data_IF_886070026101
#
_entry.id   IF_886070026101
#
_cell.length_a   1.000
_cell.length_b   1.000
_cell.length_c   1.000
_cell.angle_alpha   90.00
_cell.angle_beta   90.00
_cell.angle_gamma   90.00
#
_symmetry.space_group_name_H-M   'P 1'
#
loop_
_entity.id
_entity.type
_entity.pdbx_description
1 polymer ?
#
# COMPACT_ATOMS: atom_id res chain seq x y z
N UNK A 1 13.62 -38.60 15.38
CA UNK A 1 12.89 -37.31 14.91
C UNK A 1 14.02 -36.29 14.85
N UNK A 2 13.89 -34.83 13.92
CA UNK A 2 15.18 -34.30 13.96
C UNK A 2 15.97 -33.50 15.34
N UNK A 3 16.73 -33.58 15.79
CA UNK A 3 17.22 -32.33 16.80
C UNK A 3 17.26 -31.17 16.91
N UNK A 4 16.58 -30.26 18.06
CA UNK A 4 15.84 -28.93 18.02
C UNK A 4 16.97 -28.03 17.28
N UNK A 5 17.99 -28.27 17.65
CA UNK A 5 19.09 -27.30 16.57
C UNK A 5 19.21 -27.49 15.31
N UNK A 6 19.17 -28.56 14.57
CA UNK A 6 18.72 -28.83 13.17
C UNK A 6 16.99 -28.70 12.96
N UNK A 7 16.28 -28.40 13.51
CA UNK A 7 14.86 -27.92 13.26
C UNK A 7 15.07 -26.06 13.26
N UNK A 8 15.92 -25.80 14.51
CA UNK A 8 15.79 -24.05 14.48
C UNK A 8 16.59 -23.95 13.03
N UNK A 9 17.83 -24.38 12.77
CA UNK A 9 18.74 -24.04 11.78
C UNK A 9 17.55 -24.04 10.36
N UNK A 10 16.98 -25.09 10.28
CA UNK A 10 16.36 -25.45 8.79
C UNK A 10 15.00 -24.36 8.70
N UNK A 11 14.51 -24.18 9.92
CA UNK A 11 13.63 -22.71 10.31
C UNK A 11 14.34 -21.71 9.84
N UNK A 12 15.20 -21.41 10.59
CA UNK A 12 15.88 -20.12 9.94
C UNK A 12 16.24 -19.84 8.29
N UNK A 13 16.74 -21.11 8.08
CA UNK A 13 16.93 -21.29 6.16
C UNK A 13 15.55 -20.96 5.77
N UNK A 14 15.13 -21.48 5.75
CA UNK A 14 13.88 -21.09 5.02
C UNK A 14 12.99 -20.01 4.84
N UNK A 15 13.00 -19.01 6.44
CA UNK A 15 12.20 -18.16 6.59
C UNK A 15 13.33 -17.01 5.78
N UNK A 16 14.84 -17.31 5.99
CA UNK A 16 15.51 -16.15 5.09
C UNK A 16 15.47 -16.40 3.44
N UNK A 17 15.19 -17.60 3.26
CA UNK A 17 15.11 -17.97 1.49
C UNK A 17 13.60 -17.24 1.35
N UNK A 18 12.66 -17.39 1.85
CA UNK A 18 11.25 -16.87 2.09
C UNK A 18 11.14 -15.26 1.81
N UNK A 19 12.15 -14.89 2.81
CA UNK A 19 12.32 -13.37 2.92
C UNK A 19 12.97 -12.70 2.11
N UNK A 20 14.00 -13.49 1.53
CA UNK A 20 15.21 -13.18 -0.16
C UNK A 20 13.82 -13.03 -1.39
N UNK A 21 12.87 -14.12 -1.22
CA UNK A 21 12.08 -14.30 -2.40
C UNK A 21 10.97 -13.28 -2.07
N UNK A 22 10.41 -12.76 -1.13
CA UNK A 22 9.74 -11.81 -0.96
C UNK A 22 10.34 -10.31 -1.58
N UNK A 23 11.68 -9.66 -1.26
CA UNK A 23 12.66 -8.99 -1.97
C UNK A 23 12.83 -8.62 -3.15
N UNK A 24 12.63 -10.07 -3.60
CA UNK A 24 12.61 -9.88 -4.88
C UNK A 24 11.65 -9.70 -5.77
N UNK A 25 10.62 -9.98 -5.29
CA UNK A 25 9.34 -9.98 -5.56
C UNK A 25 8.83 -8.21 -5.46
N UNK A 26 8.91 -7.95 -3.96
CA UNK A 26 8.41 -6.53 -3.84
C UNK A 26 9.22 -5.45 -4.48
N UNK A 27 10.40 -5.83 -4.90
CA UNK A 27 11.62 -5.09 -5.93
C UNK A 27 10.81 -4.83 -7.21
N UNK A 28 10.13 -5.22 -7.51
CA UNK A 28 9.19 -4.69 -8.71
C UNK A 28 7.47 -3.98 -8.26
N UNK A 29 7.42 -2.98 -8.72
CA UNK A 29 6.48 -1.59 -8.39
C UNK A 29 5.01 -2.40 -8.76
N UNK A 30 5.09 -3.55 -9.44
CA UNK A 30 3.53 -4.26 -10.48
C UNK A 30 2.97 -5.44 -9.78
N UNK A 31 3.86 -5.58 -8.14
CA UNK A 31 3.48 -7.32 -8.11
C UNK A 31 2.23 -7.39 -7.49
N UNK A 32 1.25 -8.34 -8.09
CA UNK A 32 0.04 -8.90 -7.23
C UNK A 32 0.12 -9.76 -6.10
N UNK A 33 -0.16 -9.13 -4.78
CA UNK A 33 0.43 -9.00 -3.48
C UNK A 33 -0.07 -10.76 -3.39
N UNK A 34 -1.41 -11.00 -4.22
CA UNK A 34 -2.03 -12.79 -4.02
C UNK A 34 -0.45 -13.83 -4.47
N UNK A 35 0.61 -13.31 -5.18
CA UNK A 35 1.81 -13.73 -5.33
C UNK A 35 2.79 -13.85 -4.35
N UNK A 36 2.33 -12.96 -3.21
CA UNK A 36 3.10 -12.77 -2.08
C UNK A 36 2.38 -13.07 -0.93
N UNK A 37 0.88 -13.86 -0.95
CA UNK A 37 0.54 -14.52 0.11
C UNK A 37 1.42 -15.64 0.72
N UNK A 38 1.49 -16.95 -0.54
CA UNK A 38 2.31 -18.14 0.70
C UNK A 38 3.39 -17.92 0.93
N UNK A 39 4.14 -16.42 0.69
CA UNK A 39 5.60 -16.35 1.21
C UNK A 39 5.70 -15.19 2.25
N UNK A 40 4.58 -14.28 2.69
CA UNK A 40 4.01 -14.29 3.59
C UNK A 40 3.80 -15.10 4.87
N UNK A 41 2.97 -16.02 4.49
CA UNK A 41 2.35 -17.06 5.39
C UNK A 41 3.58 -18.00 5.70
N UNK A 42 4.54 -18.30 4.80
CA UNK A 42 5.34 -19.11 4.83
C UNK A 42 6.52 -18.30 5.84
N UNK A 43 6.83 -17.21 5.88
CA UNK A 43 7.56 -16.39 7.17
C UNK A 43 6.53 -16.05 8.09
N UNK A 44 5.60 -15.85 8.04
CA UNK A 44 4.97 -15.44 9.49
C UNK A 44 4.86 -16.84 10.30
N UNK A 45 4.11 -17.91 9.73
CA UNK A 45 4.20 -19.16 10.27
C UNK A 45 6.13 -19.44 11.11
N UNK A 46 6.94 -19.14 10.14
CA UNK A 46 7.96 -19.90 10.74
C UNK A 46 8.82 -18.79 11.58
N UNK A 47 8.44 -17.25 11.52
CA UNK A 47 8.53 -16.66 12.51
C UNK A 47 8.16 -16.88 14.17
N UNK A 48 6.92 -17.50 13.80
CA UNK A 48 5.91 -17.91 14.83
C UNK A 48 6.85 -19.23 15.87
N UNK A 49 7.16 -19.92 14.74
CA UNK A 49 7.71 -21.22 15.17
C UNK A 49 9.04 -21.20 15.59
N UNK A 50 9.77 -20.32 15.07
CA UNK A 50 11.41 -19.82 15.56
C UNK A 50 11.33 -18.83 17.37
N UNK A 51 9.98 -18.08 17.48
CA UNK A 51 9.65 -17.44 18.71
C UNK A 51 9.53 -18.23 19.89
N UNK A 52 8.83 -19.80 19.62
CA UNK A 52 8.51 -20.79 20.62
C UNK A 52 10.05 -21.07 20.96
N UNK A 53 11.02 -20.88 20.37
CA UNK A 53 12.55 -21.75 20.74
C UNK A 53 13.18 -20.84 21.33
N UNK A 54 12.59 -19.61 21.10
CA UNK A 54 13.20 -17.92 22.80
C UNK A 54 14.48 -18.16 22.06
N UNK A 55 15.72 -17.99 22.74
CA UNK A 55 16.90 -18.13 23.20
C UNK A 55 17.52 -18.95 21.92
N UNK A 56 17.62 -20.10 22.00
CA UNK A 56 18.05 -20.47 20.80
C UNK A 56 18.03 -20.21 19.34
N UNK A 57 16.86 -19.71 19.22
CA UNK A 57 16.50 -19.04 18.27
C UNK A 57 16.95 -18.07 17.64
N UNK A 58 17.55 -16.83 18.90
CA UNK A 58 18.10 -16.01 18.60
C UNK A 58 19.68 -15.70 18.91
N UNK A 59 20.30 -17.15 19.07
CA UNK A 59 21.59 -17.31 19.37
C UNK A 59 21.63 -18.44 17.86
N UNK A 60 21.22 -19.05 17.70
CA UNK A 60 21.59 -19.56 15.71
C UNK A 60 21.32 -17.93 15.12
N UNK A 61 20.64 -17.42 15.31
CA UNK A 61 20.19 -16.66 14.26
C UNK A 61 21.70 -15.29 14.29
N UNK A 62 21.90 -15.04 15.61
CA UNK A 62 23.15 -13.81 15.97
C UNK A 62 24.62 -14.93 14.64
N UNK A 63 24.86 -15.85 15.61
CA UNK A 63 25.38 -16.69 14.54
C UNK A 63 25.99 -16.84 13.34
N UNK A 64 24.57 -17.19 12.73
CA UNK A 64 24.75 -17.07 11.35
C UNK A 64 24.65 -15.98 10.52
N UNK A 65 24.18 -14.72 11.42
CA UNK A 65 24.54 -13.03 10.92
C UNK A 65 26.07 -12.84 11.16
N UNK A 66 27.05 -13.37 12.24
CA UNK A 66 28.17 -13.14 12.08
C UNK A 66 28.97 -13.84 11.29
N UNK A 67 28.64 -15.16 10.13
CA UNK A 67 29.20 -15.94 9.06
C UNK A 67 29.23 -14.87 7.93
N UNK A 68 27.90 -14.41 7.83
CA UNK A 68 27.31 -14.27 6.61
C UNK A 68 28.04 -12.98 6.15
N UNK A 69 28.12 -12.69 4.61
CA UNK A 69 28.59 -11.71 4.10
C UNK A 69 27.80 -11.33 3.11
N UNK A 70 27.14 -11.96 2.11
CA UNK A 70 26.16 -11.64 1.22
C UNK A 70 24.83 -11.02 1.73
N UNK A 71 25.22 -9.51 1.03
CA UNK A 71 24.30 -8.48 1.36
C UNK A 71 22.67 -8.92 1.53
N UNK A 72 22.37 -9.74 0.50
CA UNK A 72 20.57 -9.66 0.57
C UNK A 72 20.64 -10.75 1.34
N UNK A 73 20.71 -11.61 1.68
CA UNK A 73 21.30 -12.76 2.93
C UNK A 73 21.01 -11.75 4.43
N UNK A 74 22.33 -11.06 4.38
CA UNK A 74 22.39 -10.51 5.58
C UNK A 74 21.05 -9.25 5.54
N UNK A 75 20.21 -8.76 5.38
CA UNK A 75 19.26 -7.86 4.98
C UNK A 75 17.93 -9.08 5.31
N UNK A 76 17.85 -10.77 4.88
CA UNK A 76 17.10 -11.13 5.18
C UNK A 76 16.62 -11.40 6.70
N UNK A 77 18.22 -12.03 7.04
CA UNK A 77 18.49 -12.40 8.53
C UNK A 77 18.56 -11.43 8.99
N UNK A 78 18.32 -10.20 9.13
CA UNK A 78 18.48 -9.14 9.91
C UNK A 78 17.09 -8.99 10.52
N UNK A 79 16.30 -9.08 9.49
CA UNK A 79 15.07 -8.89 9.62
C UNK A 79 14.40 -9.95 10.17
N UNK A 80 14.84 -11.46 10.21
CA UNK A 80 14.36 -12.87 10.55
C UNK A 80 14.68 -12.30 12.35
N UNK A 81 16.17 -12.19 12.74
CA UNK A 81 16.33 -12.35 13.73
C UNK A 81 15.34 -10.78 14.59
N UNK A 82 15.51 -9.78 13.81
CA UNK A 82 14.76 -8.51 14.53
C UNK A 82 13.12 -8.74 14.76
N UNK A 83 12.43 -9.90 13.87
CA UNK A 83 11.53 -9.96 14.10
C UNK A 83 10.98 -10.94 15.21
N UNK A 84 11.94 -11.80 15.52
CA UNK A 84 11.65 -12.74 16.92
C UNK A 84 12.34 -12.44 18.01
N UNK A 85 13.21 -11.25 17.71
CA UNK A 85 13.28 -10.47 19.08
C UNK A 85 12.67 -9.58 19.18
N UNK A 86 11.48 -8.84 18.80
CA UNK A 86 10.30 -8.01 18.62
C UNK A 86 8.95 -9.15 19.76
N UNK A 87 9.03 -10.26 18.60
CA UNK A 87 8.07 -11.24 19.62
C UNK A 87 8.71 -11.86 20.64
N UNK A 88 9.89 -11.85 21.39
CA UNK A 88 10.55 -11.98 22.96
C UNK A 88 9.84 -11.92 23.97
N UNK A 89 9.35 -12.39 24.88
CA UNK A 89 8.90 -12.14 26.06
C UNK A 89 10.30 -11.98 27.03
N UNK A 90 11.58 -11.83 26.60
CA UNK A 90 12.69 -11.52 27.51
C UNK A 90 12.77 -10.18 27.42
N UNK A 91 12.64 -9.08 28.20
CA UNK A 91 12.77 -7.36 28.16
C UNK A 91 14.07 -7.19 27.80
N UNK A 92 14.94 -8.22 28.55
CA UNK A 92 16.51 -7.59 28.33
C UNK A 92 17.23 -7.98 27.23
N UNK A 93 16.89 -9.26 27.09
CA UNK A 93 17.67 -9.89 26.26
C UNK A 93 17.19 -9.54 24.88
N UNK A 94 16.08 -9.09 24.80
CA UNK A 94 14.76 -7.98 23.36
C UNK A 94 15.86 -7.02 23.19
N UNK A 95 15.98 -6.50 24.72
CA UNK A 95 16.46 -4.67 24.44
C UNK A 95 17.91 -5.13 23.70
N UNK A 96 18.82 -5.70 24.82
CA UNK A 96 20.17 -5.61 24.19
C UNK A 96 20.44 -6.04 22.41
N UNK A 97 19.93 -7.18 22.28
CA UNK A 97 19.80 -7.61 20.47
C UNK A 97 18.92 -6.69 19.80
N UNK A 98 18.59 -6.04 20.32
CA UNK A 98 17.80 -4.98 19.10
C UNK A 98 18.59 -3.31 19.20
N UNK A 99 19.10 -3.55 20.35
CA UNK A 99 20.34 -2.32 20.43
C UNK A 99 21.16 -2.65 19.88
N UNK A 100 22.34 -4.09 19.95
CA UNK A 100 23.23 -4.36 18.74
C UNK A 100 22.85 -4.30 17.41
N UNK A 101 21.40 -4.97 16.99
CA UNK A 101 21.07 -5.17 15.52
C UNK A 101 21.24 -3.48 15.12
N UNK A 102 20.94 -2.91 15.75
CA UNK A 102 20.62 -0.91 15.38
C UNK A 102 22.22 -0.74 15.26
N UNK A 103 23.00 -1.24 16.18
CA UNK A 103 24.19 -0.43 16.02
C UNK A 103 25.04 -0.88 14.71
N UNK A 104 24.94 -2.42 14.44
CA UNK A 104 25.96 -2.95 13.80
C UNK A 104 24.84 -2.69 12.20
N UNK A 105 23.85 -2.78 12.19
CA UNK A 105 23.05 -2.86 10.96
C UNK A 105 21.72 -1.61 10.41
N UNK A 106 21.57 -0.80 11.76
CA UNK A 106 21.08 0.11 11.47
C UNK A 106 21.06 1.29 10.03
N UNK A 107 22.51 1.59 9.61
CA UNK A 107 22.95 2.06 8.58
C UNK A 107 22.53 1.90 7.47
N UNK A 108 22.51 0.77 6.97
CA UNK A 108 22.58 -0.04 5.74
C UNK A 108 21.40 -1.62 5.75
N UNK A 109 20.71 -1.44 6.88
CA UNK A 109 19.52 -2.53 6.90
C UNK A 109 18.53 -2.06 7.50
N UNK A 110 18.51 -0.46 7.46
CA UNK A 110 17.15 0.18 8.14
C UNK A 110 15.54 -0.31 8.41
N UNK A 111 15.43 -0.93 6.51
CA UNK A 111 14.07 -1.38 6.22
C UNK A 111 13.77 -2.50 6.80
N UNK A 112 15.06 -3.35 6.67
CA UNK A 112 14.75 -4.72 7.57
C UNK A 112 14.14 -4.40 9.17
N UNK A 113 15.12 -3.93 9.72
CA UNK A 113 14.56 -3.70 11.14
C UNK A 113 13.46 -2.92 11.04
N UNK A 114 12.87 -2.01 10.09
CA UNK A 114 11.14 -1.14 10.35
C UNK A 114 10.73 -2.27 10.19
N UNK A 115 10.84 -2.73 8.60
CA UNK A 115 9.79 -3.82 8.78
C UNK A 115 9.10 -4.82 9.81
N UNK A 116 10.41 -4.94 10.36
CA UNK A 116 10.52 -6.74 11.67
C UNK A 116 9.59 -6.35 12.68
N UNK A 117 9.48 -4.77 13.25
CA UNK A 117 8.96 -3.90 14.00
C UNK A 117 7.59 -3.58 13.51
N UNK A 118 7.28 -3.39 12.63
CA UNK A 118 6.06 -2.72 11.88
C UNK A 118 5.14 -4.21 11.34
N UNK A 119 5.62 -4.94 11.03
CA UNK A 119 4.20 -6.03 10.45
C UNK A 119 4.54 -7.24 11.35
N UNK A 120 5.34 -7.20 12.67
CA UNK A 120 5.00 -8.31 13.09
C UNK A 120 5.09 -8.00 14.94
N UNK A 121 4.12 -7.10 15.17
CA UNK A 121 3.72 -6.73 16.72
C UNK A 121 3.85 -7.92 17.46
N UNK A 122 3.67 -7.84 18.73
CA UNK A 122 3.50 -8.30 19.73
C UNK A 122 1.98 -8.83 19.75
N UNK A 123 1.62 -9.94 20.33
CA UNK A 123 -0.13 -10.32 20.74
C UNK A 123 -0.49 -9.36 21.70
N UNK A 124 -1.64 -8.98 21.65
CA UNK A 124 -2.51 -7.96 22.33
C UNK A 124 -1.64 -7.56 23.73
N UNK A 125 -1.48 -9.11 24.44
CA UNK A 125 -1.28 -8.96 26.24
C UNK A 125 0.70 -8.28 25.86
N UNK A 126 0.77 -7.98 24.74
CA UNK A 126 2.51 -7.57 25.16
C UNK A 126 2.83 -6.00 23.83
N UNK A 127 1.34 -6.04 23.78
CA UNK A 127 1.45 -4.15 22.17
C UNK A 127 1.94 -3.16 23.22
N UNK A 128 1.88 -3.07 24.70
CA UNK A 128 2.56 -2.24 25.69
C UNK A 128 4.01 -2.06 25.55
N UNK A 129 4.53 -2.82 25.45
CA UNK A 129 5.62 -3.58 25.67
C UNK A 129 6.30 -3.23 24.23
N UNK A 130 6.04 -3.16 23.12
CA UNK A 130 6.47 -2.43 22.08
C UNK A 130 6.45 -1.48 21.63
N UNK A 131 4.99 -0.75 22.41
CA UNK A 131 4.72 1.08 22.33
C UNK A 131 5.97 1.19 22.79
N UNK A 132 6.26 1.15 24.22
CA UNK A 132 6.99 1.43 24.77
C UNK A 132 9.08 1.26 24.37
N UNK A 133 9.50 0.37 23.57
CA UNK A 133 10.12 0.11 22.99
C UNK A 133 10.33 0.97 21.74
N UNK A 134 9.42 1.56 21.44
CA UNK A 134 9.46 2.32 20.36
C UNK A 134 9.71 3.79 21.06
N UNK A 135 9.14 4.23 21.79
CA UNK A 135 9.04 5.45 22.73
C UNK A 135 10.48 5.30 23.37
N UNK A 136 10.96 4.28 23.76
CA UNK A 136 13.10 4.45 23.97
C UNK A 136 13.29 4.87 23.31
N UNK A 137 13.20 4.44 21.88
CA UNK A 137 14.17 4.31 20.80
C UNK A 137 14.06 5.75 20.60
N UNK A 138 13.07 6.52 20.84
CA UNK A 138 12.55 7.91 20.46
C UNK A 138 13.59 8.92 21.32
N UNK A 139 13.72 8.65 22.90
CA UNK A 139 14.83 8.87 23.39
C UNK A 139 16.30 8.86 22.88
N UNK A 140 16.45 8.02 22.49
CA UNK A 140 18.00 7.31 21.83
C UNK A 140 18.86 8.86 21.72
N UNK A 141 20.00 8.96 22.29
CA UNK A 141 21.04 10.07 21.61
C UNK A 141 21.39 9.91 19.89
N UNK A 142 20.94 8.23 19.61
CA UNK A 142 21.59 8.09 18.04
C UNK A 142 20.35 8.36 17.38
N UNK A 143 20.87 8.95 16.40
CA UNK A 143 19.90 10.14 15.24
C UNK A 143 19.17 8.98 14.61
N UNK A 144 19.83 7.88 14.16
CA UNK A 144 19.33 6.85 13.27
C UNK A 144 18.23 5.93 13.67
N UNK A 145 18.03 5.90 15.09
CA UNK A 145 17.25 5.30 16.16
C UNK A 145 16.10 6.08 16.30
N UNK A 146 16.48 6.77 16.90
CA UNK A 146 15.44 8.24 17.05
C UNK A 146 14.53 8.02 15.42
N UNK A 147 15.62 8.48 14.29
CA UNK A 147 14.62 8.57 13.00
C UNK A 147 13.97 7.34 12.53
N UNK A 148 14.59 6.02 13.49
CA UNK A 148 13.31 4.94 12.75
C UNK A 148 12.07 5.15 14.05
N UNK A 149 12.55 5.33 14.84
CA UNK A 149 11.39 5.78 16.17
C UNK A 149 10.58 6.13 15.39
N UNK A 150 10.50 7.24 15.19
CA UNK A 150 9.76 8.22 14.29
C UNK A 150 9.09 7.92 13.47
N UNK A 151 9.76 7.49 12.45
CA UNK A 151 8.89 6.49 11.20
C UNK A 151 7.85 5.40 11.88
N UNK A 152 8.61 4.66 12.53
CA UNK A 152 7.87 3.41 13.21
C UNK A 152 6.56 3.86 14.39
N UNK A 153 6.58 4.41 15.00
CA UNK A 153 5.67 5.93 15.71
C UNK A 153 4.07 6.36 14.90
N UNK A 154 4.87 7.14 13.81
CA UNK A 154 3.50 7.44 12.73
C UNK A 154 2.92 6.28 12.04
N UNK A 155 3.88 5.37 11.37
CA UNK A 155 3.32 4.04 11.01
C UNK A 155 2.49 3.39 11.95
N UNK A 156 2.51 3.74 13.56
CA UNK A 156 1.46 2.47 14.15
C UNK A 156 0.42 3.48 15.27
N UNK A 157 0.31 4.99 14.32
CA UNK A 157 -0.48 5.93 15.35
C UNK A 157 -0.33 6.01 16.72
N UNK A 158 1.18 5.85 17.03
CA UNK A 158 1.64 6.07 18.05
C UNK A 158 1.38 7.71 19.21
N UNK A 159 0.08 8.60 19.17
CA UNK A 159 0.21 9.39 19.61
C UNK A 159 0.25 10.36 21.04
N UNK A 160 0.84 8.89 21.25
CA UNK A 160 1.63 9.53 23.24
C UNK A 160 3.06 9.86 22.78
N UNK A 161 3.61 9.65 21.59
CA UNK A 161 4.58 10.22 21.01
C UNK A 161 4.44 11.80 20.39
N UNK A 162 3.42 11.74 19.90
CA UNK A 162 3.42 13.23 19.07
C UNK A 162 4.35 14.73 20.00
N UNK A 163 3.68 14.93 21.04
CA UNK A 163 4.55 16.10 21.71
C UNK A 163 6.03 16.07 21.89
N UNK A 164 6.46 14.87 21.66
CA UNK A 164 8.35 14.92 21.58
C UNK A 164 8.45 15.03 19.94
N UNK A 165 7.98 14.31 18.87
CA UNK A 165 8.16 14.38 17.66
C UNK A 165 7.67 15.98 17.24
N UNK A 166 7.04 16.39 17.43
CA UNK A 166 6.76 17.63 17.22
C UNK A 166 7.50 19.01 17.61
N UNK A 167 7.90 19.00 19.35
CA UNK A 167 9.02 19.55 19.82
C UNK A 167 10.74 19.10 18.78
N UNK A 168 10.70 18.27 18.39
CA UNK A 168 12.36 18.07 17.71
C UNK A 168 11.90 18.80 16.30
N UNK A 169 10.58 18.25 15.86
CA UNK A 169 10.19 18.87 13.97
C UNK A 169 10.80 20.31 14.30
N UNK A 170 10.47 21.41 15.57
CA UNK A 170 10.29 22.12 15.69
C UNK A 170 12.00 22.79 15.97
N UNK A 171 12.63 22.42 16.52
CA UNK A 171 14.04 22.30 16.85
C UNK A 171 15.36 22.34 16.10
N UNK A 172 14.65 21.13 14.79
CA UNK A 172 15.57 20.52 13.67
C UNK A 172 14.92 21.39 11.85
N UNK A 173 16.49 21.89 11.86
CA UNK A 173 16.39 22.55 10.25
C UNK A 173 15.47 21.81 9.40
N UNK A 174 15.07 22.28 8.01
CA UNK A 174 14.77 21.37 7.16
C UNK A 174 15.75 20.00 6.19
N UNK A 175 15.32 19.05 6.71
CA UNK A 175 16.51 17.62 5.88
C UNK A 175 15.52 16.63 6.44
N UNK A 176 16.45 15.79 6.22
CA UNK A 176 15.82 13.78 5.63
C UNK A 176 14.80 13.51 7.39
N UNK A 177 15.45 14.44 7.93
CA UNK A 177 15.03 14.00 9.87
C UNK A 177 13.58 14.92 9.72
N UNK A 178 13.74 15.65 9.57
CA UNK A 178 12.52 16.93 9.74
C UNK A 178 11.44 16.71 9.13
N UNK A 179 11.54 15.70 7.37
CA UNK A 179 10.43 15.19 6.83
C UNK A 179 10.38 14.22 7.15
N UNK A 180 10.57 12.73 7.92
CA UNK A 180 10.42 11.97 8.59
C UNK A 180 9.38 12.08 9.97
N UNK A 181 9.55 13.34 10.98
CA UNK A 181 8.65 13.77 12.11
C UNK A 181 7.61 14.27 11.31
N UNK A 182 7.49 15.02 10.40
CA UNK A 182 6.50 15.97 9.67
C UNK A 182 5.47 14.38 9.53
N UNK A 183 6.22 13.58 8.33
CA UNK A 183 5.21 12.88 7.99
C UNK A 183 4.53 11.62 9.14
N UNK A 184 5.46 11.85 9.85
CA UNK A 184 4.91 11.14 11.27
C UNK A 184 3.92 11.26 11.79
N UNK A 185 4.41 12.85 12.02
CA UNK A 185 2.52 13.77 12.58
C UNK A 185 1.48 13.40 11.98
N UNK A 186 1.94 13.85 10.71
CA UNK A 186 0.47 13.52 9.51
C UNK A 186 -0.19 12.10 9.32
N UNK A 187 0.23 11.00 9.84
CA UNK A 187 0.18 9.78 10.02
C UNK A 187 -0.59 9.82 11.38
N UNK A 188 -0.09 10.21 12.25
CA UNK A 188 -1.18 9.99 13.77
C UNK A 188 -2.30 11.32 14.01
N UNK A 189 -2.75 11.76 12.50
CA UNK A 189 -3.87 12.81 12.35
C UNK A 189 -3.27 14.06 12.89
N UNK A 190 -1.92 14.07 13.66
CA UNK A 190 -2.32 15.47 13.65
C UNK A 190 -1.14 16.77 13.31
N UNK A 191 -1.98 17.49 12.04
CA UNK A 191 -1.46 18.00 10.97
C UNK A 191 -1.88 19.27 12.16
N UNK A 192 -0.40 20.28 11.37
CA UNK A 192 -0.20 21.53 11.71
C UNK A 192 -1.46 22.35 10.67
N UNK A 193 -2.04 23.62 11.49
CA UNK A 193 -2.47 24.46 10.75
C UNK A 193 -1.52 25.24 9.11
N UNK A 194 -0.44 25.36 9.71
CA UNK A 194 0.81 25.61 8.65
C UNK A 194 1.19 24.88 7.35
N UNK A 195 0.00 23.11 7.57
CA UNK A 195 0.81 22.38 6.58
C UNK A 195 0.02 22.92 5.22
N UNK A 196 -0.42 23.59 4.60
CA UNK A 196 -1.08 23.70 3.69
C UNK A 196 0.05 24.76 2.56
N UNK A 197 0.72 25.62 3.50
CA UNK A 197 1.42 26.54 3.22
C UNK A 197 3.03 26.21 3.12
N UNK A 198 3.19 25.35 4.02
CA UNK A 198 4.47 23.89 3.87
C UNK A 198 4.36 23.58 2.54
N UNK A 199 3.15 22.81 2.28
CA UNK A 199 3.36 21.52 0.68
C UNK A 199 3.31 22.60 -0.55
N UNK A 200 2.47 23.79 -0.25
CA UNK A 200 3.03 24.82 -1.06
C UNK A 200 4.12 25.25 -1.49
N UNK A 201 4.85 25.35 -0.33
CA UNK A 201 6.15 25.77 -0.38
C UNK A 201 6.97 24.73 -1.30
N UNK A 202 6.73 23.22 -0.90
CA UNK A 202 7.45 21.99 -1.02
C UNK A 202 7.28 21.63 -2.47
N UNK A 203 5.86 21.81 -3.25
CA UNK A 203 5.80 21.51 -4.74
C UNK A 203 6.49 22.61 -5.50
N UNK A 204 6.89 23.53 -4.87
CA UNK A 204 7.81 24.69 -5.64
C UNK A 204 9.15 24.47 -5.89
N UNK A 205 9.66 23.23 -4.89
CA UNK A 205 11.33 23.02 -4.73
C UNK A 205 11.33 21.78 -5.72
N UNK A 206 12.61 21.43 -5.31
CA UNK A 206 13.25 19.59 -6.15
C UNK A 206 12.32 18.81 -5.79
N UNK A 207 12.64 17.92 -6.81
CA UNK A 207 11.92 16.71 -7.27
C UNK A 207 11.75 15.81 -5.82
N UNK A 208 12.97 15.68 -4.65
CA UNK A 208 12.65 15.28 -3.40
C UNK A 208 11.72 15.85 -2.40
N UNK A 209 11.20 17.19 -2.94
CA UNK A 209 10.80 18.67 -1.92
C UNK A 209 8.90 18.04 -2.65
N UNK A 210 8.59 17.69 -3.85
CA UNK A 210 7.82 17.34 -4.22
C UNK A 210 7.64 15.81 -3.85
N UNK A 211 7.97 14.94 -3.88
CA UNK A 211 8.05 13.88 -3.31
C UNK A 211 6.90 13.58 -2.15
N UNK A 212 8.12 14.37 -1.01
CA UNK A 212 7.74 15.51 0.32
C UNK A 212 6.34 15.27 0.33
N UNK A 213 6.33 16.69 -0.47
CA UNK A 213 4.75 17.13 -0.37
C UNK A 213 3.67 16.11 -0.86
N UNK A 214 3.64 15.48 -1.52
CA UNK A 214 3.01 14.67 -2.49
C UNK A 214 2.61 13.74 -1.04
N UNK A 215 3.68 12.82 -0.31
CA UNK A 215 3.38 11.59 1.06
C UNK A 215 2.83 12.61 2.05
N UNK A 216 3.09 14.10 2.17
CA UNK A 216 1.86 14.71 3.51
C UNK A 216 0.65 14.64 2.94
N UNK A 217 0.28 15.14 1.76
CA UNK A 217 -1.07 15.27 1.20
C UNK A 217 -1.64 13.65 1.24
N UNK A 218 -0.96 12.61 1.00
CA UNK A 218 -1.36 11.39 0.52
C UNK A 218 -1.53 10.93 2.20
N UNK A 219 -0.95 11.34 3.26
CA UNK A 219 -1.21 10.87 4.71
C UNK A 219 -2.16 11.88 5.73
N UNK A 220 -1.92 12.95 5.18
CA UNK A 220 -2.87 13.41 5.78
C UNK A 220 -4.39 13.87 5.06
N UNK A 221 -4.64 13.23 3.99
CA UNK A 221 -6.23 13.71 3.36
C UNK A 221 -6.21 14.71 2.80
N UNK A 222 -5.39 15.50 2.59
CA UNK A 222 -5.69 17.11 2.97
C UNK A 222 -5.27 17.25 1.03
N UNK A 223 -5.70 17.35 -0.08
CA UNK A 223 -6.12 17.48 -1.19
C UNK A 223 -5.81 19.06 -1.61
N UNK A 224 -5.97 20.30 -0.17
CA UNK A 224 -6.92 21.55 -0.65
C UNK A 224 -5.28 21.66 -1.40
N UNK A 225 -4.09 21.88 -0.66
CA UNK A 225 -2.77 22.75 -0.87
C UNK A 225 -2.30 22.86 -2.45
N UNK A 226 -3.50 21.57 -3.48
CA UNK A 226 -2.55 21.47 -4.83
C UNK A 226 -3.31 21.25 -5.94
N UNK A 227 -3.46 22.13 -6.39
CA UNK A 227 -4.39 22.28 -7.64
C UNK A 227 -4.95 20.88 -8.77
N UNK A 228 -5.57 21.11 -9.49
CA UNK A 228 -5.81 19.14 -10.15
C UNK A 228 -4.50 18.96 -11.45
N UNK A 229 -4.39 20.55 -12.31
CA UNK A 229 -3.86 20.55 -13.07
C UNK A 229 -2.29 20.87 -12.86
N UNK A 230 -1.61 21.36 -11.69
CA UNK A 230 -0.43 21.09 -10.77
C UNK A 230 -0.26 19.99 -10.70
N UNK A 231 -1.04 18.90 -10.38
CA UNK A 231 -0.60 17.59 -9.96
C UNK A 231 -0.78 16.81 -10.93
N UNK A 232 -1.37 17.17 -12.35
CA UNK A 232 -1.70 16.38 -13.63
C UNK A 232 -0.35 16.41 -14.44
N UNK A 233 0.50 17.75 -13.76
CA UNK A 233 1.69 18.21 -14.60
C UNK A 233 2.52 17.58 -14.00
N UNK A 234 3.03 17.57 -12.39
CA UNK A 234 3.88 17.09 -12.31
C UNK A 234 3.49 15.37 -12.49
N UNK A 235 2.50 14.58 -12.97
CA UNK A 235 2.34 13.23 -13.38
C UNK A 235 2.74 13.57 -14.57
N UNK A 236 3.02 14.67 -15.73
CA UNK A 236 3.19 14.08 -16.78
C UNK A 236 4.77 14.47 -16.74
N UNK A 237 5.61 15.20 -16.17
CA UNK A 237 6.84 15.46 -16.55
C UNK A 237 7.81 15.37 -15.71
N UNK A 238 7.27 14.43 -14.38
CA UNK A 238 8.68 13.93 -12.97
C UNK A 238 8.68 12.84 -13.78
N UNK A 239 9.79 12.40 -12.23
CA UNK A 239 10.41 10.69 -12.34
C UNK A 239 9.11 9.59 -12.27
N UNK A 240 9.47 8.79 -12.77
CA UNK A 240 8.56 6.99 -12.65
C UNK A 240 7.81 7.56 -10.98
N UNK A 241 8.40 7.35 -9.62
CA UNK A 241 8.29 7.50 -8.31
C UNK A 241 7.04 8.69 -7.72
N UNK A 242 7.30 9.89 -8.66
CA UNK A 242 6.84 11.10 -8.55
C UNK A 242 5.76 11.01 -9.18
N UNK A 243 5.90 11.05 -10.37
CA UNK A 243 4.83 10.96 -11.57
C UNK A 243 3.95 9.75 -11.45
N UNK A 244 3.87 8.63 -10.81
CA UNK A 244 3.05 7.14 -10.23
C UNK A 244 1.83 8.64 -8.71
N UNK A 245 2.74 8.83 -8.00
CA UNK A 245 1.77 9.34 -6.63
C UNK A 245 1.22 10.98 -7.20
N UNK A 246 1.86 11.27 -8.23
CA UNK A 246 1.14 12.57 -8.54
C UNK A 246 -0.21 12.15 -9.31
N UNK A 247 -0.35 10.78 -10.42
CA UNK A 247 -1.19 10.67 -10.87
C UNK A 247 -2.64 9.76 -9.94
N UNK A 248 -1.95 9.39 -8.77
CA UNK A 248 -2.66 9.06 -7.97
C UNK A 248 -3.77 10.29 -7.08
N UNK A 249 -3.20 11.34 -6.72
CA UNK A 249 -3.58 12.00 -6.24
C UNK A 249 -4.42 13.34 -7.15
N UNK A 250 -3.93 12.86 -8.48
CA UNK A 250 -4.75 14.21 -9.04
C UNK A 250 -6.10 13.72 -9.73
N UNK A 251 -5.99 12.13 -9.43
CA UNK A 251 -7.43 11.35 -10.20
C UNK A 251 -8.35 11.15 -8.59
N UNK A 252 -7.72 10.90 -7.17
CA UNK A 252 -8.73 11.16 -6.25
C UNK A 252 -9.06 12.56 -6.22
N UNK A 253 -8.41 13.86 -6.07
CA UNK A 253 -8.69 15.27 -6.33
C UNK A 253 -9.52 15.18 -7.33
N UNK A 254 -9.13 14.68 -8.82
CA UNK A 254 -10.26 15.40 -9.67
C UNK A 254 -10.74 14.49 -10.51
N UNK A 255 -11.12 13.19 -10.53
CA UNK A 255 -11.17 12.10 -11.44
C UNK A 255 -11.93 12.16 -12.76
N UNK A 256 -11.81 13.67 -13.54
CA UNK A 256 -12.84 13.68 -14.32
C UNK A 256 -11.55 14.17 -15.38
N UNK A 257 -10.62 14.89 -14.77
CA UNK A 257 -9.73 16.26 -15.12
C UNK A 257 -8.74 14.90 -15.68
N UNK A 258 -8.31 13.84 -14.50
CA UNK A 258 -7.31 12.78 -14.73
C UNK A 258 -7.35 12.12 -15.51
N UNK A 259 -8.73 11.58 -15.78
CA UNK A 259 -9.16 10.76 -16.77
C UNK A 259 -9.01 11.09 -18.34
N UNK A 260 -9.22 12.28 -18.45
CA UNK A 260 -9.52 13.06 -19.95
C UNK A 260 -7.89 13.13 -20.02
N UNK A 261 -7.13 14.07 -19.19
CA UNK A 261 -5.97 13.62 -19.59
C UNK A 261 -4.92 12.61 -19.97
N UNK A 262 -5.36 11.68 -19.47
CA UNK A 262 -4.74 9.94 -19.60
C UNK A 262 -5.06 9.52 -20.96
N UNK A 263 -6.73 9.72 -21.58
CA UNK A 263 -7.28 9.34 -22.34
C UNK A 263 -6.76 9.89 -23.59
N UNK A 264 -5.92 11.32 -23.77
CA UNK A 264 -5.67 12.19 -24.45
C UNK A 264 -4.04 11.66 -24.30
N UNK A 265 -3.33 11.09 -23.81
CA UNK A 265 -2.10 11.26 -23.30
C UNK A 265 -1.39 9.31 -23.73
N UNK A 266 -1.03 9.17 -24.90
CA UNK A 266 -0.69 7.83 -25.86
C UNK A 266 0.87 7.57 -25.69
N UNK A 267 1.60 8.70 -24.78
CA UNK A 267 3.39 8.28 -24.42
C UNK A 267 3.22 7.13 -23.23
N UNK A 268 1.88 7.14 -22.48
CA UNK A 268 1.94 6.73 -21.20
C UNK A 268 1.99 5.60 -20.92
N UNK A 269 2.61 4.76 -19.96
CA UNK A 269 2.67 3.74 -19.55
C UNK A 269 1.51 2.75 -19.34
N UNK A 270 0.99 1.67 -20.48
CA UNK A 270 -0.45 1.06 -20.47
C UNK A 270 -0.75 0.69 -19.35
N UNK A 271 0.23 0.16 -18.42
CA UNK A 271 -0.13 -0.45 -17.15
C UNK A 271 -0.60 0.68 -15.84
N UNK A 272 0.42 1.69 -15.76
CA UNK A 272 -0.41 2.74 -15.46
C UNK A 272 -1.65 3.33 -15.69
N UNK A 273 -1.76 3.91 -17.25
CA UNK A 273 -3.46 3.87 -17.49
C UNK A 273 -4.08 3.42 -17.26
N UNK A 274 -4.35 2.20 -17.28
CA UNK A 274 -5.61 1.38 -17.07
C UNK A 274 -5.74 1.47 -15.53
N UNK A 275 -4.74 1.40 -14.89
CA UNK A 275 -5.03 2.00 -13.14
C UNK A 275 -5.76 2.93 -12.77
N UNK A 276 -4.93 4.29 -13.82
CA UNK A 276 -5.81 4.97 -13.13
C UNK A 276 -7.33 5.20 -13.59
N UNK A 277 -7.62 4.61 -14.85
CA UNK A 277 -8.61 4.47 -15.35
C UNK A 277 -9.56 4.07 -14.94
N UNK A 278 -9.62 3.10 -14.02
CA UNK A 278 -9.70 2.59 -13.06
C UNK A 278 -10.18 3.31 -11.63
N UNK A 279 -9.03 3.61 -11.32
CA UNK A 279 -9.12 4.80 -9.93
C UNK A 279 -10.28 5.91 -10.08
N UNK A 280 -9.96 6.52 -11.38
CA UNK A 280 -11.33 7.11 -11.81
C UNK A 280 -12.64 6.35 -11.92
N UNK A 281 -12.71 5.38 -12.43
CA UNK A 281 -14.05 4.38 -12.16
C UNK A 281 -15.01 4.22 -13.43
N UNK A 282 -14.48 5.67 -14.08
CA UNK A 282 -15.82 5.79 -15.35
C UNK A 282 -15.78 4.67 -16.06
N UNK A 283 -17.37 4.37 -16.66
CA UNK A 283 -17.96 3.46 -17.51
C UNK A 283 -16.94 2.83 -18.94
N UNK A 284 -16.42 4.04 -19.74
CA UNK A 284 -15.70 3.96 -20.75
C UNK A 284 -14.20 3.84 -20.47
N UNK A 285 -13.70 3.98 -19.01
CA UNK A 285 -12.48 3.27 -18.95
C UNK A 285 -12.79 1.69 -18.36
N UNK A 286 -14.00 1.35 -17.65
CA UNK A 286 -13.76 -0.07 -17.53
C UNK A 286 -14.25 -0.67 -19.36
N UNK A 287 -14.36 -0.24 -20.17
CA UNK A 287 -14.67 -0.86 -21.29
C UNK A 287 -13.30 -0.51 -22.49
N UNK A 288 -12.80 0.34 -22.10
CA UNK A 288 -11.04 0.22 -22.70
C UNK A 288 -9.95 -0.37 -21.98
N UNK A 289 -10.48 -0.87 -20.89
CA UNK A 289 -9.88 -2.36 -19.86
C UNK A 289 -10.17 -3.54 -20.70
N UNK A 290 -11.35 -3.91 -20.54
CA UNK A 290 -12.13 -5.24 -21.17
C UNK A 290 -11.43 -5.34 -22.25
N UNK A 291 -11.46 -3.97 -23.29
CA UNK A 291 -11.33 -4.24 -24.70
C UNK A 291 -9.67 -4.52 -24.89
N UNK A 292 -9.06 -4.12 -24.31
CA UNK A 292 -6.98 -4.51 -24.34
C UNK A 292 -7.19 -6.00 -23.17
N UNK A 293 -7.96 -6.32 -22.59
CA UNK A 293 -7.96 -7.72 -22.44
C UNK A 293 -8.21 -8.75 -23.27
N UNK A 294 -9.83 -8.23 -23.96
CA UNK A 294 -9.96 -9.37 -25.53
C UNK A 294 -9.49 -9.76 -26.24
N UNK A 295 -8.31 -8.39 -27.03
CA UNK A 295 -7.21 -7.98 -27.80
C UNK A 295 -6.42 -8.82 -27.92
N UNK A 296 -5.86 -9.09 -26.69
CA UNK A 296 -4.60 -9.91 -26.93
C UNK A 296 -4.93 -11.68 -26.45
N UNK A 297 -4.08 -11.76 -27.31
CA UNK A 297 -4.31 -13.75 -27.03
C UNK A 297 -3.31 -14.08 -25.72
N UNK A 298 -2.57 -13.13 -24.97
CA UNK A 298 -2.27 -13.46 -23.35
C UNK A 298 -3.01 -13.43 -22.65
N UNK A 299 -2.76 -14.44 -21.08
CA UNK A 299 -3.63 -13.82 -20.02
C UNK A 299 -3.09 -12.34 -19.62
N UNK A 300 -4.01 -11.88 -18.86
CA UNK A 300 -4.41 -10.61 -18.07
C UNK A 300 -3.46 -10.18 -17.67
N UNK A 301 -2.94 -9.03 -17.62
CA UNK A 301 -1.92 -9.04 -17.02
C UNK A 301 -2.21 -8.32 -15.42
N UNK A 302 -0.74 -8.02 -14.41
CA UNK A 302 -1.59 -7.53 -13.16
C UNK A 302 -2.42 -6.43 -13.11
N UNK A 303 -1.87 -5.46 -14.05
CA UNK A 303 -2.53 -4.01 -13.62
C UNK A 303 -4.08 -4.22 -14.54
N UNK A 304 -4.31 -4.95 -15.32
CA UNK A 304 -5.82 -5.27 -15.91
C UNK A 304 -6.21 -6.05 -15.16
N UNK A 305 -5.89 -7.25 -14.40
CA UNK A 305 -6.73 -7.73 -12.74
C UNK A 305 -7.05 -7.05 -11.93
N UNK A 306 -5.80 -5.77 -11.56
CA UNK A 306 -6.45 -4.64 -10.58
C UNK A 306 -7.67 -3.85 -10.90
N UNK A 307 -6.93 -3.72 -12.03
CA UNK A 307 -8.42 -2.40 -13.08
C UNK A 307 -10.02 -3.20 -12.78
N UNK A 308 -9.61 -4.20 -13.19
CA UNK A 308 -10.77 -5.21 -13.22
C UNK A 308 -11.57 -5.41 -11.95
N UNK A 309 -10.84 -5.99 -11.09
CA UNK A 309 -11.30 -5.96 -9.53
C UNK A 309 -12.00 -4.95 -8.91
N UNK A 310 -10.91 -3.68 -9.41
CA UNK A 310 -11.82 -2.24 -8.88
C UNK A 310 -12.89 -2.17 -9.67
N UNK A 311 -12.94 -2.23 -10.54
CA UNK A 311 -14.61 -1.98 -11.56
C UNK A 311 -15.42 -2.56 -11.10
N UNK A 312 -15.57 -4.12 -10.86
CA UNK A 312 -16.10 -5.06 -10.76
C UNK A 312 -16.25 -6.08 -9.52
N UNK A 313 -15.42 -5.50 -8.62
CA UNK A 313 -15.22 -6.52 -7.13
C UNK A 313 -14.78 -7.87 -7.09
N UNK A 314 -14.51 -8.37 -8.28
CA UNK A 314 -13.79 -9.90 -8.62
C UNK A 314 -13.44 -10.01 -10.21
N UNK A 315 -12.72 -11.18 -10.30
CA UNK A 315 -12.81 -10.96 -11.77
C UNK A 315 -13.01 -12.34 -12.57
N UNK A 316 -14.28 -12.65 -13.04
CA UNK A 316 -13.84 -14.30 -14.00
C UNK A 316 -13.04 -15.16 -14.35
N UNK A 317 -12.85 -16.36 -13.59
CA UNK A 317 -11.91 -17.17 -13.60
C UNK A 317 -11.43 -17.62 -14.93
N UNK A 318 -12.00 -17.54 -16.06
CA UNK A 318 -11.83 -17.91 -17.31
C UNK A 318 -10.79 -17.18 -17.45
N UNK A 319 -10.50 -16.13 -17.16
CA UNK A 319 -9.53 -15.08 -16.96
C UNK A 319 -8.00 -15.34 -17.10
N UNK A 320 -8.18 -16.53 -16.11
CA UNK A 320 -7.34 -17.34 -15.57
C UNK A 320 -7.03 -19.00 -16.19
N UNK A 321 -7.59 -18.98 -17.24
CA UNK A 321 -7.76 -20.23 -17.56
C UNK A 321 -6.32 -20.77 -18.77
N UNK A 322 -5.62 -21.67 -18.92
CA UNK A 322 -4.92 -21.84 -20.05
C UNK A 322 -5.16 -23.21 -20.29
N UNK A 323 -5.32 -23.35 -21.58
CA UNK A 323 -5.40 -22.39 -22.38
C UNK A 323 -6.15 -21.52 -22.34
N UNK A 324 -6.62 -20.48 -23.10
CA UNK A 324 -7.76 -19.42 -23.19
C UNK A 324 -8.61 -19.09 -24.29
N UNK A 325 -10.04 -19.82 -24.51
CA UNK A 325 -10.56 -19.64 -25.06
C UNK A 325 -10.73 -18.41 -25.60
N UNK A 326 -10.86 -17.35 -26.56
CA UNK A 326 -11.02 -15.79 -26.99
C UNK A 326 -12.72 -15.61 -27.05
N UNK A 327 -13.41 -16.85 -27.45
CA UNK A 327 -15.17 -16.84 -27.24
C UNK A 327 -15.52 -16.85 -25.41
N UNK A 328 -14.99 -17.93 -24.88
CA UNK A 328 -15.75 -17.84 -23.22
C UNK A 328 -15.11 -16.65 -22.58
N UNK A 329 -13.69 -16.10 -23.08
CA UNK A 329 -13.30 -15.13 -21.99
C UNK A 329 -14.28 -13.63 -22.55
N UNK A 330 -14.74 -13.56 -23.62
CA UNK A 330 -15.40 -12.82 -23.83
C UNK A 330 -16.99 -12.52 -23.55
N UNK A 331 -17.73 -13.63 -23.42
CA UNK A 331 -18.57 -13.81 -23.07
C UNK A 331 -18.97 -13.69 -21.44
N UNK A 332 -17.48 -14.19 -20.74
CA UNK A 332 -17.36 -14.11 -19.20
C UNK A 332 -17.68 -12.76 -18.77
N UNK A 333 -16.75 -11.96 -19.48
CA UNK A 333 -16.30 -10.24 -19.48
C UNK A 333 -17.46 -9.41 -19.62
N UNK A 334 -18.18 -9.71 -20.67
CA UNK A 334 -19.82 -9.41 -21.10
C UNK A 334 -20.83 -9.25 -20.28
N UNK A 335 -20.87 -10.95 -19.75
CA UNK A 335 -21.85 -10.80 -18.61
C UNK A 335 -21.41 -10.37 -17.10
N UNK A 336 -20.39 -10.31 -17.04
CA UNK A 336 -19.90 -9.42 -15.62
C UNK A 336 -19.99 -8.21 -15.80
N UNK A 337 -19.32 -7.00 -17.06
CA UNK A 337 -19.74 -6.15 -17.16
C UNK A 337 -21.41 -5.23 -17.12
N UNK A 338 -21.92 -6.42 -18.07
CA UNK A 338 -22.96 -6.16 -17.93
C UNK A 338 -24.21 -6.35 -16.66
N UNK A 339 -23.86 -7.44 -16.06
CA UNK A 339 -23.68 -7.27 -14.51
C UNK A 339 -23.83 -6.02 -13.50
N UNK A 340 -22.73 -5.84 -13.59
CA UNK A 340 -22.14 -4.44 -13.28
C UNK A 340 -22.76 -3.35 -13.27
N UNK A 341 -22.97 -3.39 -14.80
CA UNK A 341 -23.75 -2.02 -15.54
C UNK A 341 -25.41 -2.20 -15.12
N UNK A 342 -25.99 -2.92 -14.86
CA UNK A 342 -27.05 -3.00 -14.01
C UNK A 342 -27.55 -2.63 -12.93
N UNK A 343 -26.52 -3.05 -12.20
CA UNK A 343 -26.65 -2.71 -10.54
C UNK A 343 -26.43 -1.18 -10.73
N UNK A 344 -25.03 -0.60 -11.20
CA UNK A 344 -24.74 0.67 -11.35
C UNK A 344 -25.96 1.45 -11.90
N UNK A 345 -27.13 0.81 -12.29
CA UNK A 345 -28.07 1.78 -13.03
C UNK A 345 -27.82 2.50 -14.41
N UNK A 346 -26.34 2.07 -14.94
CA UNK A 346 -25.93 2.95 -16.44
C UNK A 346 -26.20 2.03 -17.66
N UNK A 347 -26.90 3.29 -18.41
CA UNK A 347 -27.89 2.54 -19.28
C UNK A 347 -27.30 2.22 -20.58
N UNK A 348 -27.02 1.08 -21.05
CA UNK A 348 -26.88 0.55 -22.22
C UNK A 348 -27.51 0.46 -23.66
N UNK A 349 -27.27 -0.50 -24.50
CA UNK A 349 -27.80 -0.16 -25.96
C UNK A 349 -28.70 -2.25 -25.64
N UNK A 350 -29.46 -1.73 -26.49
CA UNK A 350 -29.83 -3.32 -26.67
C UNK A 350 -29.31 -4.54 -27.51
N UNK A 351 -28.24 -3.60 -27.83
CA UNK A 351 -27.30 -4.97 -28.50
C UNK A 351 -26.02 -4.99 -27.97
N UNK A 352 -25.77 -4.68 -26.58
CA UNK A 352 -24.74 -4.56 -25.68
C UNK A 352 -23.94 -5.85 -25.21
N UNK A 353 -24.78 -6.79 -25.39
CA UNK A 353 -24.59 -8.14 -25.52
C UNK A 353 -23.44 -8.85 -27.08
N UNK A 354 -23.42 -7.98 -28.03
CA UNK A 354 -22.84 -8.31 -29.05
C UNK A 354 -22.23 -7.72 -29.89
N UNK A 355 -22.57 -6.31 -29.48
CA UNK A 355 -21.54 -5.02 -29.95
C UNK A 355 -20.11 -5.64 -29.49
N UNK A 356 -19.53 -4.09 -30.46
CA UNK A 356 -18.13 -4.12 -30.35
C UNK A 356 -17.69 -3.94 -28.68
N UNK A 357 -16.70 -3.64 -28.35
CA UNK A 357 -15.70 -3.08 -26.92
C UNK A 357 -15.69 -1.55 -27.11
N UNK A 358 -16.77 -0.50 -27.26
CA UNK A 358 -16.82 0.62 -27.48
C UNK A 358 -17.75 1.58 -27.13
N UNK A 359 -17.56 2.62 -25.89
CA UNK A 359 -18.29 3.57 -25.43
C UNK A 359 -19.80 3.80 -25.91
N UNK A 360 -19.24 4.12 -27.37
CA UNK A 360 -19.94 4.51 -27.92
C UNK A 360 -21.14 3.06 -28.44
N UNK A 361 -21.00 2.11 -28.93
CA UNK A 361 -21.21 0.70 -29.04
C UNK A 361 -22.65 0.20 -27.77
N UNK A 362 -21.54 0.28 -26.69
CA UNK A 362 -22.43 0.22 -25.88
C UNK A 362 -23.15 0.53 -24.41
N UNK A 363 -22.86 2.01 -24.69
CA UNK A 363 -23.78 2.61 -23.80
C UNK A 363 -24.95 3.40 -24.34
N UNK A 364 -26.06 3.59 -23.90
CA UNK A 364 -26.98 4.38 -24.56
C UNK A 364 -26.51 5.89 -24.43
N UNK A 365 -25.86 6.35 -23.54
CA UNK A 365 -25.33 8.03 -23.42
C UNK A 365 -24.08 8.07 -23.43
N UNK A 366 -23.37 7.53 -24.22
CA UNK A 366 -21.52 7.45 -24.13
C UNK A 366 -20.38 8.67 -23.57
N UNK A 367 -21.96 10.18 -23.73
CA UNK A 367 -20.45 11.09 -24.05
C UNK A 367 -21.37 12.55 -23.57
N UNK A 368 -22.39 12.34 -21.78
CA UNK A 368 -22.60 14.20 -21.36
C UNK A 368 -22.19 13.96 -20.50
N UNK A 369 -21.06 15.05 -20.80
CA UNK A 369 -19.87 15.59 -20.27
C UNK A 369 -20.13 15.81 -18.78
N UNK A 370 -21.16 15.65 -18.16
CA UNK A 370 -21.84 15.65 -16.63
C UNK A 370 -22.82 14.09 -16.19
N UNK A 371 -23.10 13.96 -16.92
CA UNK A 371 -24.47 12.71 -16.54
C UNK A 371 -23.56 11.51 -16.22
N UNK A 372 -22.81 11.02 -17.33
CA UNK A 372 -21.92 9.58 -17.30
C UNK A 372 -21.22 10.09 -16.67
N UNK A 373 -20.50 11.06 -16.29
CA UNK A 373 -19.29 11.24 -15.67
C UNK A 373 -19.91 11.38 -13.79
N UNK A 374 -20.99 11.39 -13.65
CA UNK A 374 -21.69 11.16 -12.16
C UNK A 374 -21.73 9.63 -11.89
N UNK A 375 -21.64 8.63 -12.79
CA UNK A 375 -22.25 7.57 -12.33
C UNK A 375 -20.74 6.87 -12.54
N UNK A 376 -19.73 7.05 -11.32
CA UNK A 376 -18.85 5.85 -11.02
C UNK A 376 -18.65 4.43 -10.46
N UNK A 377 -17.81 3.66 -11.47
CA UNK A 377 -18.04 2.49 -10.41
C UNK A 377 -16.59 2.12 -9.51
N UNK A 378 -17.40 1.00 -8.37
CA UNK A 378 -16.28 0.77 -7.73
C UNK A 378 -16.62 -0.84 -7.38
N UNK A 379 -15.92 -1.34 -6.94
CA UNK A 379 -16.46 -2.72 -6.48
C UNK A 379 -17.60 -3.52 -7.13
N UNK A 380 -18.30 -3.47 -8.54
CA UNK A 380 -19.50 -3.89 -8.89
C UNK A 380 -20.51 -3.00 -8.81
N UNK A 381 -20.50 -1.89 -8.16
CA UNK A 381 -21.22 -0.82 -7.70
C UNK A 381 -21.23 0.91 -7.87
N UNK A 382 -22.27 1.15 -8.44
CA UNK A 382 -22.47 2.50 -8.59
C UNK A 382 -21.78 3.66 -7.31
N UNK A 383 -20.42 4.27 -7.64
CA UNK A 383 -20.72 5.19 -6.80
C UNK A 383 -21.56 6.28 -6.79
N UNK A 384 -22.36 6.42 -6.21
CA UNK A 384 -23.37 7.52 -5.90
C UNK A 384 -22.87 8.94 -5.54
N UNK A 385 -22.39 8.94 -4.74
CA UNK A 385 -21.78 10.21 -3.58
C UNK A 385 -20.32 10.07 -3.29
N UNK A 386 -19.30 11.09 -2.88
CA UNK A 386 -17.63 10.81 -2.48
C UNK A 386 -18.09 9.60 -1.03
N UNK A 387 -19.00 10.35 -0.56
CA UNK A 387 -19.52 9.39 0.83
C UNK A 387 -19.91 8.24 0.95
N UNK A 388 -20.54 7.79 -0.02
CA UNK A 388 -21.06 6.30 -0.45
C UNK A 388 -20.04 5.81 -0.93
N UNK A 389 -18.60 6.01 -1.60
CA UNK A 389 -17.47 5.62 -1.89
C UNK A 389 -16.24 5.06 -0.71
N UNK A 390 -16.44 6.41 0.38
CA UNK A 390 -15.36 6.11 1.24
C UNK A 390 -15.84 5.24 2.37
N UNK A 391 -14.91 5.06 2.95
CA UNK A 391 -14.31 3.90 4.13
C UNK A 391 -14.24 2.46 4.14
N UNK A 392 -14.75 2.04 3.07
CA UNK A 392 -15.08 -0.11 2.99
C UNK A 392 -13.93 0.02 2.29
N UNK A 393 -12.66 -0.68 2.42
CA UNK A 393 -11.81 -1.30 1.89
C UNK A 393 -12.04 -2.56 2.12
N UNK A 394 -13.17 -3.20 0.83
CA UNK A 394 -13.07 -4.55 0.34
C UNK A 394 -12.27 -5.49 0.61
N UNK A 395 -12.58 -6.64 0.84
CA UNK A 395 -11.25 -7.74 0.92
C UNK A 395 -11.03 -7.85 -0.31
N UNK A 396 -11.33 -7.84 -1.53
CA UNK A 396 -10.55 -7.83 -2.49
C UNK A 396 -9.26 -6.43 -2.98
N UNK A 397 -9.08 -5.65 -2.26
CA UNK A 397 -8.11 -5.01 -2.02
C UNK A 397 -6.50 -5.69 -1.55
N UNK A 398 -6.94 -6.58 -0.94
CA UNK A 398 -6.01 -7.57 -0.35
C UNK A 398 -5.30 -8.29 -1.76
N UNK A 399 -5.90 -8.19 -2.86
CA UNK A 399 -6.05 -8.85 -3.93
C UNK A 399 -5.19 -8.31 -4.87
N UNK A 400 -4.99 -6.83 -4.93
CA UNK A 400 -4.65 -6.02 -6.03
C UNK A 400 -3.18 -5.84 -5.82
N UNK A 401 -2.02 -5.51 -6.56
CA UNK A 401 -0.80 -4.76 -6.74
C UNK A 401 -0.61 -3.81 -5.88
N UNK A 402 0.37 -3.69 -5.11
CA UNK A 402 1.13 -2.65 -4.41
C UNK A 402 0.67 -0.98 -4.66
N UNK A 403 0.82 -0.52 -5.61
CA UNK A 403 0.17 0.87 -6.45
C UNK A 403 -1.14 0.90 -6.34
N UNK A 404 -1.81 0.23 -7.03
CA UNK A 404 -3.38 0.40 -6.53
C UNK A 404 -3.82 0.41 -4.97
N UNK A 405 -3.45 -0.58 -4.65
CA UNK A 405 -3.43 -0.80 -2.92
C UNK A 405 -3.33 0.95 -2.65
N UNK A 406 -2.25 1.47 -3.00
CA UNK A 406 -1.98 2.54 -1.94
C UNK A 406 -2.49 3.27 -2.43
N UNK A 407 -2.95 3.29 -3.90
CA UNK A 407 -3.89 4.53 -4.16
C UNK A 407 -5.50 4.47 -3.39
N UNK A 408 -5.88 3.32 -3.28
CA UNK A 408 -6.87 3.36 -2.48
C UNK A 408 -6.90 3.32 -1.05
N UNK A 409 -5.66 3.28 -0.58
CA UNK A 409 -5.44 3.44 1.33
C UNK A 409 -5.75 5.06 0.90
N UNK A 410 -4.80 5.71 0.00
CA UNK A 410 -5.06 7.27 0.22
C UNK A 410 -6.34 7.75 -0.35
N UNK A 411 -6.82 7.05 -1.20
CA UNK A 411 -8.09 7.72 -1.83
C UNK A 411 -9.55 7.51 0.07
N UNK A 412 -9.48 6.58 0.98
CA UNK A 412 -9.98 6.53 1.88
C UNK A 412 -9.51 7.18 2.67
N UNK A 413 -8.31 8.16 2.86
CA UNK A 413 -7.60 8.74 4.00
C UNK A 413 -8.40 10.53 3.62
N UNK A 414 -8.48 10.80 2.22
CA UNK A 414 -8.74 11.95 1.48
C UNK A 414 -10.49 11.64 1.68
N UNK A 415 -11.68 10.78 1.92
CA UNK A 415 -12.89 10.56 1.90
C UNK A 415 -12.83 10.98 3.36
N UNK A 416 -12.03 10.08 4.25
CA UNK A 416 -12.52 10.81 5.75
C UNK A 416 -11.95 12.04 6.28
N UNK A 417 -11.23 12.71 5.40
CA UNK A 417 -10.14 13.78 6.01
C UNK A 417 -9.08 13.51 7.29
N UNK A 418 -8.73 12.56 7.22
CA UNK A 418 -7.95 12.27 8.19
C UNK A 418 -6.82 10.60 7.92
N UNK A 419 -6.14 10.56 8.51
CA UNK A 419 -5.22 9.71 8.38
C UNK A 419 -5.89 8.23 8.63
N UNK A 420 -6.10 7.31 7.84
CA UNK A 420 -6.86 6.04 7.71
C UNK A 420 -5.89 5.44 8.18
N UNK A 421 -5.67 4.49 9.48
CA UNK A 421 -4.89 3.08 9.61
C UNK A 421 -3.29 3.81 9.24
N UNK A 422 -2.96 4.05 9.93
CA UNK A 422 -1.50 4.55 10.36
C UNK A 422 -0.44 3.26 9.70
N UNK A 423 -1.24 2.21 10.13
CA UNK A 423 -0.02 0.83 10.06
C UNK A 423 -0.60 0.05 8.10
N UNK A 424 -1.49 0.81 7.76
CA UNK A 424 -1.80 0.35 6.15
C UNK A 424 -0.64 0.91 4.86
N UNK A 425 -0.20 -0.33 4.20
CA UNK A 425 0.61 0.11 3.49
C UNK A 425 0.56 -1.22 2.09
N UNK A 426 0.95 -0.37 1.20
CA UNK A 426 0.65 -1.33 -0.12
C UNK A 426 2.07 -2.61 0.15
N UNK A 427 2.49 -1.84 0.28
CA UNK A 427 4.06 -3.44 1.01
C UNK A 427 3.79 -4.65 2.16
N UNK A 428 2.67 -3.88 3.19
CA UNK A 428 2.89 -5.06 4.12
C UNK A 428 2.12 -6.63 3.74
N UNK A 429 2.50 -7.76 4.59
CA UNK A 429 1.92 -8.39 4.45
C UNK A 429 0.15 -8.78 4.97
N UNK A 430 -0.67 -9.33 4.05
CA UNK A 430 -1.96 -9.30 3.81
C UNK A 430 -2.66 -10.16 5.57
N UNK A 431 -2.04 -10.40 6.74
CA UNK A 431 -2.16 -10.66 7.69
C UNK A 431 -1.91 -9.12 8.70
N UNK A 432 -1.48 -8.50 8.50
CA UNK A 432 -1.20 -7.16 9.12
C UNK A 432 -2.04 -6.17 8.40
N UNK A 433 -2.35 -6.13 7.09
CA UNK A 433 -3.56 -5.29 6.71
C UNK A 433 -4.87 -5.72 6.98
N UNK A 434 -5.17 -7.39 7.31
CA UNK A 434 -6.41 -7.68 8.09
C UNK A 434 -6.68 -7.67 9.37
N UNK A 435 -5.64 -7.10 10.34
CA UNK A 435 -5.45 -6.93 11.53
C UNK A 435 -5.93 -5.58 11.30
N UNK A 436 -4.95 -4.46 10.61
CA UNK A 436 -5.05 -3.65 10.73
C UNK A 436 -6.65 -2.78 9.97
N UNK A 437 -6.82 -3.46 9.20
CA UNK A 437 -8.46 -3.64 8.19
C UNK A 437 -9.33 -3.49 9.22
N UNK A 438 -9.62 -4.82 10.06
CA UNK A 438 -10.52 -5.21 11.20
C UNK A 438 -10.34 -4.25 12.39
N UNK A 439 -9.67 -3.62 12.66
CA UNK A 439 -9.13 -2.60 13.64
C UNK A 439 -10.29 -1.50 13.02
N UNK A 440 -9.68 -0.84 11.81
CA UNK A 440 -10.56 0.38 11.81
C UNK A 440 -11.79 0.21 10.66
N UNK A 441 -12.28 -1.08 10.30
CA UNK A 441 -13.73 -1.34 10.16
C UNK A 441 -14.82 -1.47 11.72
N UNK A 442 -13.95 -1.60 12.33
CA UNK A 442 -14.13 -1.43 14.09
C UNK A 442 -14.08 0.37 14.54
N UNK A 443 -13.43 0.78 14.36
CA UNK A 443 -13.54 2.35 14.42
C UNK A 443 -14.51 3.29 13.77
N UNK A 444 -14.54 2.75 12.67
CA UNK A 444 -15.34 3.26 11.73
C UNK A 444 -16.93 3.10 11.66
N UNK A 445 -17.49 2.17 12.95
CA UNK A 445 -18.61 2.17 13.33
C UNK A 445 -18.68 2.52 14.52
N UNK A 446 -17.66 2.74 15.45
CA UNK A 446 -17.84 3.11 16.70
C UNK A 446 -18.04 4.76 16.60
N UNK A 447 -17.46 5.60 15.59
CA UNK A 447 -17.18 7.12 15.38
C UNK A 447 -18.27 7.29 15.09
N UNK A 448 -19.54 6.48 14.77
CA UNK A 448 -20.59 6.78 13.87
C UNK A 448 -21.96 6.80 15.05
N UNK A 449 -22.00 6.63 15.97
CA UNK A 449 -22.56 6.89 17.06
C UNK A 449 -22.59 7.88 17.78
#
# INVERSE_FOLDING_TARGET
MPSRAKLIDELLDETVRARRRRLNVTGTSDVRLLGLKTVDFKIDRNIRALAIFHSDSLDAGVNQLTRMTHAPTVHALVHVVAACAVQSVSTSRRKGLLELLFERYGGQHRSALRDAWWFYPMGRSAFDLHSQGIADMLQSSQSDRKLMAMELAGRLGMTHCASRIADWVAATSDGPGHRIGELALCRMGLVSETLPGRIEQLIRGSEPDVMHAFRLMASSGRLESASSDQLISWAQSAKHDVSRLAWCLATIKNPVAAHDAVINNNAMDPDLRIRILALAGFPGGLIAVVRSVTEQALPATPAQIDALTTFLGGVPMELNAKPMDATQRDEALRTAVLAAFRVAHIPVRNEAKVCEWTPHAMLAEPDTAHSARSRRLRYGAAMRLPENGGVVLHTSVLQMGALMRQALYIDQSVQAGRPIGAGLSAYASARHQLDVIGVSHWLGRVARV
#
